data_IF_669648655791
#
_entry.id   IF_669648655791
#
_cell.length_a   1.000
_cell.length_b   1.000
_cell.length_c   1.000
_cell.angle_alpha   90.00
_cell.angle_beta   90.00
_cell.angle_gamma   90.00
#
_symmetry.space_group_name_H-M   'P 1'
#
loop_
_entity.id
_entity.type
_entity.pdbx_description
1 polymer ?
#
# COMPACT_ATOMS: atom_id res chain seq x y z
N UNK A 1 -32.72 -30.43 23.92
CA UNK A 1 -31.20 -30.66 24.42
C UNK A 1 -30.67 -29.21 24.58
N UNK A 2 -29.56 -28.97 25.73
CA UNK A 2 -29.24 -27.85 26.37
C UNK A 2 -28.09 -28.11 25.48
N UNK A 3 -28.14 -26.84 24.78
CA UNK A 3 -26.73 -26.33 23.97
C UNK A 3 -25.83 -26.11 25.00
N UNK A 4 -24.46 -26.43 25.03
CA UNK A 4 -23.48 -25.86 25.96
C UNK A 4 -22.41 -25.35 24.71
N UNK A 5 -22.87 -24.18 25.44
CA UNK A 5 -21.88 -23.03 24.25
C UNK A 5 -20.06 -22.99 25.37
N UNK A 6 -19.08 -23.15 25.01
CA UNK A 6 -17.93 -22.95 25.60
C UNK A 6 -17.26 -21.60 24.95
N UNK A 7 -17.62 -20.75 26.01
CA UNK A 7 -17.37 -19.15 25.86
C UNK A 7 -15.79 -18.83 25.22
N UNK A 8 -14.55 -19.60 26.47
CA UNK A 8 -13.42 -19.60 26.03
C UNK A 8 -12.88 -20.34 24.30
N UNK A 9 -12.98 -21.83 23.59
CA UNK A 9 -13.34 -22.14 22.74
C UNK A 9 -14.17 -20.87 21.76
N UNK A 10 -15.14 -20.27 21.97
CA UNK A 10 -15.33 -19.75 21.15
C UNK A 10 -14.86 -18.18 20.75
N UNK A 11 -14.38 -17.31 21.80
CA UNK A 11 -13.17 -16.52 21.80
C UNK A 11 -12.16 -17.13 21.01
N UNK A 12 -11.60 -17.63 21.59
CA UNK A 12 -9.94 -18.14 20.87
C UNK A 12 -9.91 -18.60 19.37
N UNK A 13 -11.20 -19.25 19.31
CA UNK A 13 -11.28 -19.62 17.62
C UNK A 13 -11.96 -18.47 16.07
N UNK A 14 -12.76 -17.73 17.02
CA UNK A 14 -13.15 -16.19 16.26
C UNK A 14 -11.96 -14.90 16.42
N UNK A 15 -11.02 -15.38 17.57
CA UNK A 15 -10.16 -14.72 17.40
C UNK A 15 -8.79 -15.18 16.48
N UNK A 16 -8.60 -16.04 16.40
CA UNK A 16 -7.50 -16.43 15.35
C UNK A 16 -7.80 -16.47 13.99
N UNK A 17 -9.24 -16.72 13.79
CA UNK A 17 -9.86 -16.57 12.43
C UNK A 17 -10.18 -15.33 12.08
N UNK A 18 -10.42 -14.28 12.71
CA UNK A 18 -10.73 -12.84 12.70
C UNK A 18 -8.68 -12.09 12.51
N UNK A 19 -7.91 -12.56 13.33
CA UNK A 19 -6.45 -12.08 12.98
C UNK A 19 -5.98 -12.64 11.46
N UNK A 20 -6.14 -13.95 10.66
CA UNK A 20 -5.85 -14.25 9.68
C UNK A 20 -6.47 -13.54 8.75
N UNK A 21 -7.95 -13.33 9.24
CA UNK A 21 -8.48 -13.03 7.63
C UNK A 21 -7.98 -11.15 7.93
N UNK A 22 -7.43 -10.53 8.87
CA UNK A 22 -7.23 -9.15 8.82
C UNK A 22 -5.73 -9.13 8.45
N UNK A 23 -5.20 -10.62 8.33
CA UNK A 23 -3.91 -10.53 7.92
C UNK A 23 -3.98 -11.29 6.17
N UNK A 24 -5.01 -11.62 6.04
CA UNK A 24 -5.60 -11.86 4.28
C UNK A 24 -5.64 -10.44 3.77
N UNK A 25 -6.51 -9.56 4.30
CA UNK A 25 -6.90 -8.30 3.74
C UNK A 25 -5.80 -7.48 3.99
N UNK A 26 -4.98 -7.38 4.56
CA UNK A 26 -3.70 -6.59 4.69
C UNK A 26 -2.95 -7.42 3.48
N UNK A 27 -2.85 -8.34 2.85
CA UNK A 27 -2.34 -8.86 1.75
C UNK A 27 -3.03 -8.41 0.42
N UNK A 28 -4.21 -8.71 0.17
CA UNK A 28 -4.99 -8.37 -0.70
C UNK A 28 -5.02 -6.63 -1.00
N UNK A 29 -5.19 -5.92 -0.08
CA UNK A 29 -5.41 -4.43 0.23
C UNK A 29 -4.12 -3.59 0.16
N UNK A 30 -2.88 -4.27 -0.09
CA UNK A 30 -1.33 -3.64 -0.39
C UNK A 30 -1.63 -2.85 0.97
N UNK A 31 -2.02 -3.09 2.20
CA UNK A 31 -1.78 -2.26 3.48
C UNK A 31 -1.27 -2.79 4.44
N UNK A 32 -0.28 -2.10 4.62
CA UNK A 32 0.71 -2.67 5.74
C UNK A 32 0.50 -2.83 7.48
N UNK A 33 -0.44 -3.79 7.56
CA UNK A 33 -0.78 -3.94 9.12
C UNK A 33 0.14 -4.58 10.28
N UNK A 34 0.55 -3.90 11.32
CA UNK A 34 1.30 -4.13 12.53
C UNK A 34 0.94 -5.48 13.09
N UNK A 35 1.48 -6.72 13.20
CA UNK A 35 0.97 -7.96 13.93
C UNK A 35 -0.18 -7.54 15.13
N UNK A 36 0.83 -6.23 15.87
CA UNK A 36 0.16 -6.14 17.25
C UNK A 36 -1.26 -5.24 16.80
N UNK A 37 -1.22 -4.36 15.97
CA UNK A 37 -3.09 -3.79 15.46
C UNK A 37 -3.77 -5.08 14.89
N UNK A 38 -3.33 -5.83 14.33
CA UNK A 38 -3.92 -7.16 13.99
C UNK A 38 -4.74 -7.88 15.17
N UNK A 39 -3.68 -8.16 15.84
CA UNK A 39 -4.30 -8.74 17.59
C UNK A 39 -5.28 -7.75 17.97
N UNK A 40 -4.75 -6.76 18.21
CA UNK A 40 -6.02 -5.79 18.82
C UNK A 40 -7.62 -5.59 18.16
N UNK A 41 -7.29 -5.63 16.65
CA UNK A 41 -8.46 -5.68 16.08
C UNK A 41 -9.15 -7.41 16.16
N UNK A 42 -8.84 -8.37 16.07
CA UNK A 42 -9.03 -9.45 16.13
C UNK A 42 -9.44 -9.99 17.29
N UNK A 43 -9.41 -9.40 18.59
CA UNK A 43 -9.09 -9.07 20.27
C UNK A 43 -10.84 -8.61 20.23
N UNK A 44 -10.88 -7.28 19.51
CA UNK A 44 -12.31 -7.05 19.42
C UNK A 44 -13.42 -7.67 18.32
N UNK A 45 -12.82 -8.48 17.28
CA UNK A 45 -14.09 -9.06 16.90
C UNK A 45 -14.30 -9.97 17.29
N UNK A 46 -13.29 -11.35 18.38
CA UNK A 46 -13.73 -11.82 19.43
C UNK A 46 -15.04 -11.67 20.01
N UNK A 47 -14.67 -10.46 20.89
CA UNK A 47 -15.49 -9.71 21.87
C UNK A 47 -17.07 -9.80 21.22
N UNK A 48 -17.03 -9.17 19.52
CA UNK A 48 -18.23 -8.86 19.00
C UNK A 48 -19.08 -10.34 19.09
N UNK A 49 -17.78 -11.38 18.98
CA UNK A 49 -18.84 -12.49 19.06
C UNK A 49 -19.75 -12.99 19.33
N UNK A 50 -19.63 -12.34 20.90
CA UNK A 50 -20.51 -12.68 22.06
C UNK A 50 -21.93 -12.34 21.76
N UNK A 51 -22.20 -11.38 20.33
CA UNK A 51 -23.35 -11.16 19.93
C UNK A 51 -24.67 -11.80 20.14
N UNK A 52 -23.78 -13.29 19.39
CA UNK A 52 -24.25 -14.41 19.39
C UNK A 52 -25.38 -15.01 20.53
N UNK A 53 -24.91 -14.56 22.01
CA UNK A 53 -25.58 -14.63 23.07
C UNK A 53 -27.18 -13.35 23.38
N UNK A 54 -26.65 -12.78 22.55
CA UNK A 54 -27.54 -11.71 22.53
C UNK A 54 -29.28 -11.80 22.00
N UNK A 55 -30.51 -11.34 22.61
CA UNK A 55 -31.79 -11.83 21.88
C UNK A 55 -31.32 -11.47 20.63
N UNK A 56 -32.60 -11.89 19.61
CA UNK A 56 -33.24 -11.83 18.02
C UNK A 56 -33.11 -10.14 18.18
N UNK A 57 -32.39 -9.52 17.55
CA UNK A 57 -32.15 -8.31 16.97
C UNK A 57 -32.94 -7.90 15.91
N UNK A 58 -33.25 -7.01 15.64
CA UNK A 58 -34.39 -6.81 14.17
C UNK A 58 -33.06 -6.58 12.98
N UNK A 59 -33.53 -6.75 11.69
CA UNK A 59 -32.52 -6.93 10.80
C UNK A 59 -32.05 -5.80 10.26
N UNK A 60 -32.83 -4.58 10.86
CA UNK A 60 -32.21 -3.53 10.58
C UNK A 60 -30.91 -3.24 10.98
N UNK A 61 -30.92 -3.17 12.43
CA UNK A 61 -30.02 -3.42 13.53
C UNK A 61 -28.85 -4.12 13.24
N UNK A 62 -29.28 -5.56 13.19
CA UNK A 62 -28.17 -6.49 12.97
C UNK A 62 -27.08 -6.58 11.57
N UNK A 63 -27.67 -5.43 10.88
CA UNK A 63 -26.99 -5.11 9.69
C UNK A 63 -26.05 -4.28 10.24
N UNK A 64 -26.81 -2.63 10.82
CA UNK A 64 -25.71 -1.83 11.09
C UNK A 64 -24.87 -2.17 12.23
N UNK A 65 -25.21 -3.26 13.07
CA UNK A 65 -24.34 -3.48 14.22
C UNK A 65 -22.71 -4.25 13.92
N UNK A 66 -23.55 -5.60 12.66
CA UNK A 66 -22.34 -6.29 12.12
C UNK A 66 -21.32 -5.02 11.01
N UNK A 67 -22.01 -3.57 10.33
CA UNK A 67 -21.33 -3.02 9.54
C UNK A 67 -20.46 -2.08 10.64
N UNK A 68 -21.35 -1.48 11.62
CA UNK A 68 -20.03 -0.90 12.66
C UNK A 68 -18.82 -1.44 13.18
N UNK A 69 -19.62 -2.88 13.37
CA UNK A 69 -18.31 -3.73 14.23
C UNK A 69 -16.79 -3.90 13.29
N UNK A 70 -17.17 -4.40 11.91
CA UNK A 70 -16.17 -4.44 10.52
C UNK A 70 -15.51 -3.36 10.48
N UNK A 71 -16.37 -1.98 10.65
CA UNK A 71 -15.73 -0.98 10.45
C UNK A 71 -14.61 -0.52 11.42
N UNK A 72 -14.89 -1.01 12.98
CA UNK A 72 -14.13 -0.80 14.37
C UNK A 72 -13.03 -1.61 14.16
N UNK A 73 -13.18 -3.05 13.69
CA UNK A 73 -11.97 -3.81 13.89
C UNK A 73 -10.81 -3.48 12.18
N UNK A 74 -11.62 -3.05 11.55
CA UNK A 74 -10.46 -2.69 10.40
C UNK A 74 -9.99 -1.72 10.91
N UNK A 75 -10.37 -0.32 11.56
CA UNK A 75 -9.80 1.06 11.98
C UNK A 75 -8.34 0.15 13.18
N UNK A 76 -9.03 -0.66 13.78
CA UNK A 76 -7.74 -0.48 14.91
C UNK A 76 -6.78 -1.48 14.25
N UNK A 77 -7.08 -2.14 13.14
CA UNK A 77 -6.43 -2.92 12.36
C UNK A 77 -5.13 -2.42 11.34
N UNK A 78 -6.01 -1.37 10.15
CA UNK A 78 -5.26 -0.60 9.59
C UNK A 78 -5.01 0.84 9.82
N UNK A 79 -6.23 1.42 10.39
CA UNK A 79 -5.94 3.30 10.73
C UNK A 79 -6.40 3.57 9.69
N UNK A 80 -6.59 5.04 9.94
CA UNK A 80 -7.49 5.30 8.71
C UNK A 80 -6.51 6.41 7.90
N UNK A 81 -6.88 6.53 6.68
CA UNK A 81 -5.69 7.35 5.53
C UNK A 81 -6.92 7.68 4.74
N UNK A 82 -7.46 7.24 3.70
CA UNK A 82 -8.40 7.73 3.13
C UNK A 82 -9.86 7.18 3.26
N UNK A 83 -11.57 7.50 2.94
CA UNK A 83 -12.48 6.61 2.96
C UNK A 83 -12.25 5.79 1.64
N UNK A 84 -11.77 5.91 0.85
CA UNK A 84 -12.00 4.71 -0.70
C UNK A 84 -11.27 3.38 0.12
N UNK A 85 -9.82 3.47 0.51
CA UNK A 85 -9.18 2.71 1.07
C UNK A 85 -10.00 1.94 2.47
N UNK A 86 -10.37 2.70 3.26
CA UNK A 86 -11.14 1.99 4.42
C UNK A 86 -12.38 1.56 4.17
N UNK A 87 -13.31 1.56 3.23
CA UNK A 87 -14.44 0.73 2.13
C UNK A 87 -13.38 -0.38 1.63
N UNK A 88 -12.48 -0.40 1.08
CA UNK A 88 -12.24 -1.33 0.33
C UNK A 88 -11.38 -2.68 1.22
N UNK A 89 -11.05 -1.95 2.59
CA UNK A 89 -10.53 -3.02 3.29
C UNK A 89 -11.43 -3.50 4.72
N UNK A 90 -12.50 -2.62 4.22
CA UNK A 90 -14.16 -3.70 4.95
C UNK A 90 -14.59 -4.38 4.54
N UNK A 91 -14.34 -4.19 3.15
CA UNK A 91 -15.09 -4.37 2.10
C UNK A 91 -14.79 -6.29 1.94
N UNK A 92 -12.98 -5.86 1.78
CA UNK A 92 -12.35 -7.19 1.04
C UNK A 92 -12.51 -8.13 2.93
N UNK A 93 -12.33 -7.58 3.74
CA UNK A 93 -12.83 -8.68 5.40
C UNK A 93 -13.87 -9.19 5.25
N UNK A 94 -14.60 -8.41 4.59
CA UNK A 94 -16.37 -8.81 4.81
C UNK A 94 -16.64 -9.80 3.95
N UNK A 95 -15.74 -10.19 2.86
CA UNK A 95 -15.90 -11.02 2.00
C UNK A 95 -15.14 -12.33 2.09
N UNK A 96 -13.97 -11.84 2.72
CA UNK A 96 -13.06 -13.32 3.13
C UNK A 96 -14.01 -13.70 4.48
N UNK A 97 -14.71 -13.30 5.04
CA UNK A 97 -15.49 -13.97 6.34
C UNK A 97 -16.69 -14.35 5.85
N UNK A 98 -17.10 -13.75 4.47
CA UNK A 98 -18.48 -14.27 3.95
C UNK A 98 -18.20 -16.08 2.86
N UNK A 99 -16.65 -15.91 2.54
CA UNK A 99 -16.25 -16.89 2.10
C UNK A 99 -16.07 -18.21 2.70
N UNK A 100 -14.85 -17.63 4.02
CA UNK A 100 -15.37 -18.42 4.79
C UNK A 100 -16.35 -19.52 5.02
N UNK A 101 -17.08 -18.45 5.95
CA UNK A 101 -18.07 -19.09 6.27
C UNK A 101 -19.14 -20.05 4.86
N UNK A 102 -19.13 -19.45 3.98
CA UNK A 102 -19.65 -20.19 2.76
C UNK A 102 -18.67 -21.50 2.94
N UNK A 103 -17.51 -21.52 2.57
CA UNK A 103 -17.05 -22.49 2.42
C UNK A 103 -17.14 -23.82 3.40
N UNK A 104 -17.32 -23.30 4.55
CA UNK A 104 -17.70 -23.97 5.77
C UNK A 104 -18.72 -24.64 5.94
N UNK A 105 -19.95 -23.93 5.38
CA UNK A 105 -21.30 -24.07 5.34
C UNK A 105 -21.42 -25.67 4.32
N UNK A 106 -20.89 -24.80 3.30
CA UNK A 106 -20.84 -25.91 1.71
C UNK A 106 -20.20 -27.43 2.66
N UNK A 107 -19.01 -27.33 3.26
CA UNK A 107 -18.18 -28.58 4.04
C UNK A 107 -19.21 -29.17 4.71
N UNK A 108 -20.01 -28.25 5.74
CA UNK A 108 -20.45 -29.13 6.56
C UNK A 108 -21.79 -29.79 5.88
N UNK A 109 -22.57 -29.12 4.98
CA UNK A 109 -23.53 -30.15 4.15
C UNK A 109 -22.95 -31.49 3.32
N UNK A 110 -21.86 -31.47 3.09
CA UNK A 110 -21.19 -32.71 2.81
C UNK A 110 -20.77 -33.76 3.82
N UNK A 111 -21.00 -33.51 5.29
CA UNK A 111 -20.10 -33.87 6.45
C UNK A 111 -21.81 -33.94 6.93
N UNK A 112 -21.95 -35.47 7.55
CA UNK A 112 -23.16 -35.85 8.23
C UNK A 112 -23.24 -34.89 9.51
N UNK A 113 -23.74 -33.58 9.23
CA UNK A 113 -23.47 -32.89 11.08
C UNK A 113 -25.13 -32.07 11.20
N UNK A 114 -25.38 -33.24 12.35
CA UNK A 114 -26.93 -32.29 12.43
C UNK A 114 -26.21 -31.47 14.00
N UNK A 115 -26.76 -30.22 13.77
CA UNK A 115 -26.80 -29.14 14.95
C UNK A 115 -26.80 -27.48 14.69
N UNK A 116 -26.08 -27.04 13.68
CA UNK A 116 -26.54 -25.96 13.31
C UNK A 116 -26.96 -24.92 13.59
N UNK A 117 -26.95 -23.89 14.54
CA UNK A 117 -27.78 -22.93 14.99
C UNK A 117 -26.78 -21.71 14.30
N UNK A 118 -28.07 -20.86 13.82
CA UNK A 118 -28.03 -19.10 13.68
C UNK A 118 -28.21 -18.17 14.56
N UNK A 119 -27.55 -17.19 14.81
CA UNK A 119 -28.70 -16.44 15.32
C UNK A 119 -27.78 -14.89 15.57
N UNK A 120 -28.51 -14.03 14.85
CA UNK A 120 -28.24 -12.24 14.72
C UNK A 120 -26.71 -12.35 13.73
N UNK A 121 -26.98 -13.24 12.73
CA UNK A 121 -26.50 -13.58 11.44
C UNK A 121 -25.04 -14.14 11.89
N UNK A 122 -24.55 -14.36 13.03
CA UNK A 122 -23.80 -15.28 13.75
C UNK A 122 -24.10 -16.40 13.64
N UNK A 123 -23.22 -17.67 13.09
CA UNK A 123 -23.59 -19.07 12.42
C UNK A 123 -22.35 -19.70 13.54
N UNK A 124 -23.28 -20.26 14.68
CA UNK A 124 -22.34 -21.55 15.62
C UNK A 124 -22.63 -23.14 14.99
N UNK A 125 -21.39 -23.41 14.19
CA UNK A 125 -21.44 -24.38 13.50
C UNK A 125 -20.90 -25.58 14.97
N UNK A 126 -21.46 -27.03 15.11
CA UNK A 126 -21.25 -28.17 15.65
C UNK A 126 -19.89 -28.76 14.58
N UNK A 127 -19.01 -28.00 14.32
CA UNK A 127 -17.81 -28.49 13.73
C UNK A 127 -16.51 -28.43 14.50
N UNK A 128 -15.53 -29.58 14.38
CA UNK A 128 -13.96 -28.88 15.29
C UNK A 128 -13.83 -27.67 15.04
N UNK A 129 -13.70 -27.24 15.87
CA UNK A 129 -12.63 -26.01 15.93
C UNK A 129 -11.41 -25.98 15.32
N UNK A 130 -10.88 -26.67 15.04
CA UNK A 130 -9.65 -27.18 14.73
C UNK A 130 -9.58 -26.87 13.24
N UNK A 131 -10.67 -27.65 12.30
CA UNK A 131 -11.15 -27.43 10.94
C UNK A 131 -11.62 -26.32 10.59
N UNK A 132 -12.26 -24.93 11.52
CA UNK A 132 -12.83 -23.50 11.17
C UNK A 132 -10.97 -22.74 10.87
N UNK A 133 -10.70 -23.03 11.64
CA UNK A 133 -9.05 -22.44 11.88
C UNK A 133 -8.15 -23.17 11.00
N UNK A 134 -8.13 -24.62 10.43
CA UNK A 134 -7.52 -24.75 9.50
C UNK A 134 -7.74 -24.35 8.45
N UNK A 135 -8.92 -24.12 7.32
CA UNK A 135 -9.56 -23.77 6.38
C UNK A 135 -9.40 -22.03 6.98
N UNK A 136 -9.68 -20.79 7.85
CA UNK A 136 -9.03 -19.63 7.63
C UNK A 136 -7.57 -19.63 7.40
N UNK A 137 -6.78 -20.91 7.68
CA UNK A 137 -5.15 -20.80 7.57
C UNK A 137 -4.93 -21.23 6.21
N UNK A 138 -5.76 -22.23 6.09
CA UNK A 138 -5.78 -22.19 4.18
C UNK A 138 -5.45 -21.19 3.51
N UNK A 139 -7.27 -20.44 3.50
CA UNK A 139 -7.06 -19.23 3.07
C UNK A 139 -5.92 -18.23 2.89
N UNK A 140 -5.37 -17.96 4.47
CA UNK A 140 -3.98 -16.77 4.55
C UNK A 140 -2.75 -17.47 3.71
N UNK A 141 -2.65 -18.65 3.54
CA UNK A 141 -1.71 -19.41 2.89
C UNK A 141 -1.43 -19.37 1.20
N UNK A 142 -3.01 -19.59 0.97
CA UNK A 142 -3.11 -19.62 -0.84
C UNK A 142 -2.75 -18.15 -0.76
N UNK A 143 -3.65 -17.07 -0.27
CA UNK A 143 -2.87 -15.76 -0.74
C UNK A 143 -1.90 -15.13 -0.42
N UNK A 144 -1.23 -15.65 0.69
CA UNK A 144 0.39 -15.47 0.42
C UNK A 144 0.87 -16.61 -0.66
N UNK A 145 1.05 -17.14 -0.56
CA UNK A 145 1.79 -17.90 -1.88
C UNK A 145 1.07 -17.42 -3.20
N UNK A 146 -0.10 -16.68 -3.55
CA UNK A 146 -0.52 -15.98 -4.12
C UNK A 146 0.46 -14.55 -4.74
N UNK A 147 0.26 -13.56 -3.62
CA UNK A 147 1.23 -12.69 -3.20
C UNK A 147 2.65 -12.70 -3.79
N UNK A 148 3.55 -14.30 -3.47
CA UNK A 148 4.35 -14.73 -3.61
C UNK A 148 4.90 -14.61 -5.20
N UNK A 149 3.79 -15.69 -5.74
CA UNK A 149 3.96 -15.31 -6.70
C UNK A 149 4.01 -14.33 -8.05
N UNK A 150 2.91 -13.79 -7.60
CA UNK A 150 2.54 -12.41 -8.72
C UNK A 150 3.05 -11.07 -7.82
N UNK A 151 3.37 -11.39 -7.51
CA UNK A 151 4.06 -10.21 -6.16
C UNK A 151 3.03 -9.33 -5.79
N UNK A 152 3.08 -8.50 -4.57
CA UNK A 152 2.02 -7.40 -4.06
C UNK A 152 1.32 -6.18 -4.82
N UNK A 153 0.28 -6.46 -4.91
CA UNK A 153 -0.80 -5.65 -5.02
C UNK A 153 0.19 -3.70 -4.63
N UNK A 154 0.68 -2.72 -5.68
CA UNK A 154 1.18 -2.01 -5.02
C UNK A 154 0.76 -0.98 -4.33
N UNK A 155 1.06 -0.75 -2.83
CA UNK A 155 1.08 -0.21 -1.99
C UNK A 155 0.71 1.32 -2.35
N UNK A 156 -0.42 1.89 -2.14
CA UNK A 156 -0.54 3.53 -2.00
C UNK A 156 0.61 4.43 -2.92
N UNK A 157 0.94 4.97 -3.67
CA UNK A 157 1.71 5.93 -4.14
C UNK A 157 2.20 7.27 -3.03
N UNK A 158 3.53 6.33 -2.59
CA UNK A 158 3.99 7.52 -1.14
C UNK A 158 4.61 8.56 -1.98
N UNK A 159 4.48 9.66 -1.57
CA UNK A 159 4.74 10.81 -1.34
C UNK A 159 5.39 11.38 -0.74
N UNK A 160 6.96 12.39 -1.21
CA UNK A 160 7.49 12.89 -0.76
C UNK A 160 7.80 13.74 -0.77
N UNK A 161 7.89 15.03 0.43
CA UNK A 161 8.43 16.41 -0.05
C UNK A 161 9.95 16.07 0.30
N UNK A 162 10.60 17.08 -1.18
CA UNK A 162 12.47 16.65 -1.46
C UNK A 162 12.32 18.16 -1.63
N UNK A 163 13.34 18.44 -0.82
CA UNK A 163 13.61 19.62 -0.57
C UNK A 163 15.39 19.49 -1.99
N UNK A 164 15.36 20.31 -2.61
CA UNK A 164 16.58 20.07 -3.78
C UNK A 164 17.34 21.36 -3.78
N UNK A 165 18.80 21.26 -3.68
CA UNK A 165 19.69 22.31 -3.37
C UNK A 165 20.95 22.27 -4.63
N UNK A 166 21.21 23.01 -5.53
CA UNK A 166 22.15 23.17 -6.04
C UNK A 166 23.02 24.31 -5.97
N UNK A 167 23.92 24.69 -5.10
CA UNK A 167 24.87 25.92 -4.52
C UNK A 167 24.93 26.34 -5.92
N UNK A 168 25.38 27.48 -5.66
CA UNK A 168 24.81 28.30 -5.20
C UNK A 168 23.25 29.14 -5.40
N UNK A 169 22.72 28.20 -6.02
CA UNK A 169 21.35 28.73 -6.85
C UNK A 169 20.06 27.88 -5.24
N UNK A 170 18.79 29.24 -4.89
CA UNK A 170 17.89 28.85 -4.25
C UNK A 170 17.10 27.13 -4.16
N UNK A 171 17.02 26.61 -2.98
CA UNK A 171 16.52 25.86 -3.02
C UNK A 171 14.95 25.45 -3.18
N UNK A 172 15.02 24.54 -4.14
CA UNK A 172 13.26 24.20 -3.99
C UNK A 172 12.94 23.24 -3.76
N UNK A 173 11.75 23.47 -3.32
CA UNK A 173 11.01 22.25 -2.96
C UNK A 173 9.87 21.02 -3.99
N UNK A 174 9.78 20.30 -3.92
CA UNK A 174 9.06 19.27 -5.25
C UNK A 174 8.59 17.91 -4.15
N UNK A 175 7.12 18.14 -4.88
CA UNK A 175 6.33 16.32 -4.66
C UNK A 175 6.77 15.71 -5.69
N UNK A 176 7.74 14.47 -4.87
CA UNK A 176 8.22 13.37 -5.60
C UNK A 176 6.85 12.09 -5.21
N UNK A 177 6.81 11.09 -5.82
CA UNK A 177 6.33 10.14 -5.97
C UNK A 177 7.75 9.18 -5.50
N UNK A 178 7.26 8.37 -4.83
CA UNK A 178 8.25 6.88 -4.34
C UNK A 178 7.70 6.18 -5.15
N UNK A 179 8.45 5.51 -6.43
CA UNK A 179 7.74 4.58 -7.41
C UNK A 179 8.85 3.24 -7.55
N UNK A 180 8.50 2.16 -6.86
CA UNK A 180 9.39 0.82 -6.99
C UNK A 180 9.76 0.50 -8.21
N UNK A 181 8.87 0.55 -9.08
CA UNK A 181 9.30 0.43 -10.75
C UNK A 181 10.38 1.50 -11.28
N UNK A 182 10.45 1.98 -10.61
CA UNK A 182 11.73 3.48 -11.09
C UNK A 182 13.03 2.95 -10.87
N UNK A 183 13.53 2.68 -12.14
CA UNK A 183 14.98 2.12 -11.75
C UNK A 183 16.05 2.93 -12.82
N UNK A 184 16.14 3.80 -12.91
CA UNK A 184 17.53 5.14 -13.59
C UNK A 184 17.75 5.25 -12.89
N UNK A 185 18.97 5.00 -13.44
CA UNK A 185 20.52 4.91 -12.70
C UNK A 185 21.09 5.69 -14.39
N UNK A 186 22.75 5.61 -13.64
CA UNK A 186 23.68 6.35 -14.66
C UNK A 186 24.00 5.44 -15.55
N UNK A 187 24.38 4.91 -16.14
CA UNK A 187 24.81 3.37 -17.06
C UNK A 187 26.61 3.63 -16.61
N UNK A 188 26.89 4.57 -16.46
CA UNK A 188 28.70 4.62 -16.17
C UNK A 188 28.77 4.41 -15.38
N UNK A 189 28.25 5.01 -13.97
CA UNK A 189 28.27 5.51 -12.78
C UNK A 189 27.42 4.76 -11.57
N UNK A 190 26.62 4.10 -12.12
CA UNK A 190 25.58 3.08 -11.07
C UNK A 190 24.75 4.07 -10.47
N UNK A 191 25.00 5.30 -10.63
CA UNK A 191 24.77 6.45 -9.58
C UNK A 191 23.18 6.13 -9.64
N UNK A 192 22.64 6.19 -8.86
CA UNK A 192 20.81 6.39 -8.57
C UNK A 192 20.50 7.71 -9.33
N UNK A 193 19.42 8.00 -9.58
CA UNK A 193 18.73 9.04 -10.21
C UNK A 193 17.37 9.41 -9.52
N UNK A 194 17.41 10.74 -9.74
CA UNK A 194 16.13 11.21 -9.41
C UNK A 194 15.10 12.37 -10.69
N UNK A 195 14.11 11.59 -11.34
CA UNK A 195 13.37 12.61 -12.57
C UNK A 195 12.51 13.54 -11.64
N UNK A 196 12.95 14.43 -12.50
CA UNK A 196 11.82 15.80 -11.75
C UNK A 196 11.15 16.53 -13.79
N UNK A 197 9.83 16.94 -13.40
CA UNK A 197 9.07 17.50 -14.57
C UNK A 197 10.10 18.93 -14.98
N UNK A 198 10.17 19.27 -16.10
CA UNK A 198 11.40 20.65 -16.13
C UNK A 198 10.42 22.03 -15.66
N UNK A 199 9.68 21.98 -15.68
CA UNK A 199 8.84 23.45 -15.13
C UNK A 199 9.34 23.55 -13.83
N UNK A 200 8.92 22.70 -12.91
CA UNK A 200 9.25 22.72 -11.56
C UNK A 200 10.47 22.36 -10.78
N UNK A 201 11.94 21.92 -12.13
CA UNK A 201 13.16 21.73 -11.89
C UNK A 201 13.72 22.67 -12.46
N UNK A 202 13.33 24.01 -12.75
CA UNK A 202 14.08 25.28 -13.63
C UNK A 202 15.26 25.99 -12.73
N UNK A 203 14.34 26.24 -11.39
CA UNK A 203 15.35 26.92 -10.32
C UNK A 203 16.64 26.01 -9.53
N UNK A 204 16.47 25.18 -10.34
CA UNK A 204 18.33 23.84 -10.10
C UNK A 204 19.42 24.01 -11.06
N UNK A 205 18.91 24.69 -12.62
CA UNK A 205 19.56 24.64 -13.42
C UNK A 205 20.12 25.75 -13.28
N UNK A 206 21.66 25.94 -13.40
CA UNK A 206 22.04 27.23 -13.68
C UNK A 206 21.92 28.10 -14.76
N UNK A 207 21.15 29.31 -14.86
CA UNK A 207 19.98 30.29 -15.86
C UNK A 207 21.34 30.03 -17.21
N UNK A 208 22.56 30.00 -17.62
CA UNK A 208 23.61 29.59 -18.45
C UNK A 208 22.85 27.92 -19.36
N UNK A 209 22.41 27.39 -18.52
CA UNK A 209 22.13 25.77 -18.84
C UNK A 209 20.86 26.19 -19.60
N UNK A 210 19.64 26.74 -19.04
CA UNK A 210 18.17 26.70 -19.27
C UNK A 210 17.38 26.84 -20.58
N UNK A 211 18.60 27.58 -21.38
CA UNK A 211 18.32 27.90 -22.78
C UNK A 211 18.81 26.02 -23.47
N UNK A 212 20.19 25.88 -23.27
CA UNK A 212 20.07 24.91 -23.67
C UNK A 212 19.32 23.21 -23.26
N UNK A 213 19.14 23.14 -21.82
CA UNK A 213 17.91 22.16 -22.15
C UNK A 213 16.38 22.17 -22.01
N UNK A 214 15.69 23.22 -22.70
CA UNK A 214 14.80 23.58 -23.13
C UNK A 214 14.58 23.29 -24.57
N UNK A 215 15.80 23.94 -25.15
CA UNK A 215 15.90 23.37 -26.70
C UNK A 215 16.12 21.88 -26.55
N UNK A 216 17.38 21.07 -25.92
CA UNK A 216 16.92 19.87 -26.26
C UNK A 216 15.94 18.67 -25.80
N UNK A 217 15.30 19.34 -24.50
CA UNK A 217 14.00 18.88 -24.32
C UNK A 217 12.80 18.95 -25.71
N UNK A 218 12.92 19.86 -26.13
CA UNK A 218 12.15 20.39 -27.36
C UNK A 218 12.66 19.98 -29.02
N UNK A 219 13.47 18.62 -28.45
CA UNK A 219 13.94 18.23 -30.11
C UNK A 219 15.47 18.90 -30.96
N UNK A 220 15.55 19.83 -30.40
CA UNK A 220 16.67 21.00 -30.66
C UNK A 220 18.04 20.24 -30.44
N UNK A 221 19.09 20.97 -31.54
CA UNK A 221 20.63 20.15 -31.60
C UNK A 221 21.59 21.45 -31.36
N UNK A 222 20.87 21.84 -30.07
CA UNK A 222 21.83 22.64 -29.01
C UNK A 222 22.95 22.19 -29.07
N UNK A 223 24.23 22.84 -29.08
CA UNK A 223 25.64 22.07 -28.83
C UNK A 223 25.39 22.69 -26.88
N UNK A 224 26.12 21.87 -26.22
CA UNK A 224 26.22 22.43 -24.58
C UNK A 224 27.87 23.13 -24.79
N UNK A 225 27.34 24.16 -23.35
CA UNK A 225 28.94 24.66 -23.33
C UNK A 225 29.74 23.60 -22.77
N UNK A 226 31.12 24.36 -23.25
CA UNK A 226 32.32 23.33 -22.53
C UNK A 226 32.74 22.76 -21.13
N UNK A 227 31.96 24.00 -20.29
CA UNK A 227 31.88 23.85 -19.01
C UNK A 227 31.30 22.93 -17.59
N UNK A 228 30.01 22.18 -18.64
CA UNK A 228 28.59 21.88 -17.68
C UNK A 228 28.83 20.92 -17.06
N UNK A 229 28.27 20.79 -16.28
CA UNK A 229 28.09 19.32 -15.35
C UNK A 229 26.81 18.59 -15.26
N UNK A 230 26.79 18.82 -16.96
CA UNK A 230 25.64 17.92 -17.65
C UNK A 230 25.46 16.61 -18.17
N UNK A 231 25.30 15.91 -17.77
CA UNK A 231 25.06 14.68 -18.15
C UNK A 231 24.25 13.66 -19.37
N UNK A 232 23.98 13.04 -20.12
CA UNK A 232 22.73 12.48 -20.99
C UNK A 232 22.92 11.45 -20.26
N UNK A 233 21.69 10.76 -19.99
CA UNK A 233 21.39 9.63 -19.77
C UNK A 233 20.41 8.90 -20.96
N UNK A 234 20.33 7.77 -21.35
CA UNK A 234 19.91 6.82 -22.13
C UNK A 234 18.50 6.71 -20.77
N UNK A 235 17.27 7.00 -21.29
CA UNK A 235 16.06 6.46 -20.70
C UNK A 235 15.00 5.34 -21.06
N UNK A 236 14.97 4.57 -21.11
CA UNK A 236 14.18 3.41 -21.73
C UNK A 236 12.40 3.56 -20.80
N UNK A 237 11.71 3.84 -21.25
CA UNK A 237 10.24 4.02 -21.05
C UNK A 237 9.36 2.97 -22.20
N UNK A 238 8.26 2.40 -21.74
CA UNK A 238 7.27 1.71 -22.25
C UNK A 238 6.87 2.70 -23.72
N UNK A 239 7.69 3.59 -24.03
CA UNK A 239 7.27 4.33 -25.22
C UNK A 239 8.75 4.25 -25.79
N UNK A 240 9.78 3.73 -25.94
CA UNK A 240 10.65 4.29 -26.76
C UNK A 240 12.01 4.42 -25.52
N UNK A 241 13.24 4.41 -26.32
CA UNK A 241 14.40 4.92 -25.50
C UNK A 241 14.62 6.29 -25.79
N UNK A 242 14.88 7.40 -25.03
CA UNK A 242 15.55 9.04 -25.31
C UNK A 242 16.47 8.93 -24.09
N UNK A 243 17.12 9.79 -24.55
CA UNK A 243 18.36 10.35 -23.78
C UNK A 243 17.99 11.75 -23.49
N UNK A 244 17.97 11.77 -21.83
CA UNK A 244 17.66 12.72 -21.40
C UNK A 244 18.65 13.64 -20.32
N UNK A 245 18.90 14.85 -20.48
CA UNK A 245 19.61 15.28 -19.87
C UNK A 245 19.38 15.52 -18.34
N UNK A 246 20.54 15.43 -17.29
CA UNK A 246 20.97 15.44 -16.51
C UNK A 246 22.03 16.42 -15.51
N UNK A 247 21.73 16.50 -14.43
CA UNK A 247 22.32 17.74 -13.92
C UNK A 247 22.79 16.67 -12.44
N UNK A 248 24.11 16.92 -12.47
CA UNK A 248 25.33 16.58 -11.34
C UNK A 248 25.12 17.39 -10.43
N UNK A 249 25.53 16.52 -8.73
CA UNK A 249 25.83 17.45 -7.78
C UNK A 249 24.73 18.11 -7.04
N UNK A 250 23.30 18.06 -7.41
CA UNK A 250 21.96 18.29 -6.60
C UNK A 250 22.31 17.53 -4.88
N UNK A 251 22.13 18.17 -4.25
CA UNK A 251 21.98 17.77 -2.70
C UNK A 251 20.06 17.64 -2.71
N UNK A 252 20.36 16.41 -2.13
CA UNK A 252 18.58 16.32 -1.61
C UNK A 252 18.25 15.96 -0.18
N UNK A 253 17.63 16.96 0.29
CA UNK A 253 16.82 16.72 1.83
C UNK A 253 15.77 16.49 1.72
N UNK A 254 15.14 15.23 2.82
CA UNK A 254 13.90 14.97 2.62
C UNK A 254 13.33 15.41 4.09
N UNK A 255 11.95 16.63 3.07
CA UNK A 255 11.29 17.23 4.72
C UNK A 255 10.04 16.47 4.83
N UNK A 256 10.72 15.11 5.35
CA UNK A 256 9.62 14.90 6.75
C UNK A 256 9.66 14.64 8.10
N UNK A 257 8.48 14.78 8.46
CA UNK A 257 8.24 15.64 9.88
C UNK A 257 8.96 15.65 11.22
N UNK A 258 10.20 14.72 10.92
CA UNK A 258 11.35 14.70 12.67
C UNK A 258 12.56 14.27 11.84
N UNK A 259 13.06 14.27 10.48
CA UNK A 259 14.66 14.48 10.10
C UNK A 259 15.30 14.50 9.61
N UNK A 260 15.92 15.83 9.86
CA UNK A 260 16.55 16.30 8.19
C UNK A 260 17.56 15.24 8.04
N UNK A 261 17.14 14.02 6.57
CA UNK A 261 18.06 13.43 6.22
C UNK A 261 19.66 13.49 5.39
N UNK A 262 20.78 12.69 5.64
CA UNK A 262 21.64 13.14 5.01
C UNK A 262 21.17 13.85 3.62
N UNK A 263 22.31 15.22 3.20
CA UNK A 263 22.55 15.72 1.94
C UNK A 263 23.75 14.63 1.05
N UNK A 264 22.58 13.81 0.69
CA UNK A 264 23.23 12.95 -0.54
C UNK A 264 23.49 13.74 -2.38
N UNK A 265 24.73 13.71 -2.59
CA UNK A 265 24.68 14.05 -4.13
C UNK A 265 24.11 13.37 -5.02
N UNK A 266 22.57 13.54 -5.83
CA UNK A 266 22.19 13.01 -6.25
C UNK A 266 21.94 13.57 -7.64
N UNK A 267 21.82 12.59 -8.65
CA UNK A 267 21.55 13.07 -10.44
C UNK A 267 20.01 13.15 -10.69
N UNK A 268 20.24 14.39 -11.08
CA UNK A 268 18.64 15.22 -11.67
C UNK A 268 18.12 15.21 -12.66
N UNK A 269 17.42 14.02 -12.86
CA UNK A 269 17.44 13.53 -14.56
C UNK A 269 15.76 15.02 -15.17
N UNK A 270 15.56 15.73 -16.24
CA UNK A 270 15.31 16.52 -16.48
C UNK A 270 13.80 15.99 -17.29
N UNK A 271 12.49 16.28 -17.04
CA UNK A 271 11.79 15.60 -18.54
C UNK A 271 10.74 16.51 -19.05
N UNK A 272 10.51 16.83 -20.21
CA UNK A 272 9.56 17.49 -21.06
C UNK A 272 7.88 16.99 -20.34
N UNK A 273 7.77 15.54 -20.32
CA UNK A 273 6.83 14.78 -20.24
C UNK A 273 5.95 14.99 -18.66
N UNK A 274 4.61 15.49 -19.26
CA UNK A 274 4.32 15.41 -17.29
C UNK A 274 4.14 14.14 -16.46
N UNK A 275 4.50 14.05 -15.75
CA UNK A 275 4.18 13.05 -14.33
C UNK A 275 3.05 12.49 -14.34
N UNK A 276 2.64 11.53 -14.65
CA UNK A 276 1.16 11.25 -14.10
C UNK A 276 -0.22 11.88 -14.85
N UNK A 277 -0.09 12.67 -15.66
CA UNK A 277 -0.86 14.21 -16.38
C UNK A 277 -0.54 15.18 -15.43
N UNK A 278 0.53 15.25 -14.78
CA UNK A 278 0.53 16.23 -13.82
C UNK A 278 0.00 16.11 -12.07
N UNK A 279 0.32 14.79 -12.07
CA UNK A 279 -0.19 14.58 -10.71
C UNK A 279 1.08 14.31 -9.67
N UNK A 280 2.02 14.33 -10.14
CA UNK A 280 3.67 14.41 -9.39
C UNK A 280 4.31 15.20 -10.28
N UNK A 281 5.47 16.22 -9.13
CA UNK A 281 6.44 16.79 -10.18
C UNK A 281 7.66 16.07 -9.80
N UNK A 282 8.27 15.10 -9.26
CA UNK A 282 9.03 13.88 -9.73
C UNK A 282 8.52 12.91 -9.86
N UNK A 283 9.64 11.91 -9.58
CA UNK A 283 10.18 10.92 -9.59
C UNK A 283 11.35 9.53 -8.75
N UNK A 284 10.89 9.29 -7.72
CA UNK A 284 12.00 8.97 -6.85
C UNK A 284 11.71 6.84 -6.72
N UNK A 285 13.42 6.39 -7.05
CA UNK A 285 13.31 4.84 -6.71
C UNK A 285 13.31 4.78 -5.17
N UNK A 286 12.38 3.85 -5.14
CA UNK A 286 12.60 3.20 -3.57
C UNK A 286 13.87 2.62 -2.90
N UNK A 287 14.78 2.49 -4.17
CA UNK A 287 16.38 2.29 -3.12
C UNK A 287 17.34 3.71 -2.84
N UNK A 288 16.65 4.90 -3.09
CA UNK A 288 16.96 6.15 -2.33
C UNK A 288 16.71 6.52 -1.01
N UNK A 289 15.97 5.80 -0.78
CA UNK A 289 15.34 6.08 1.19
C UNK A 289 15.71 5.69 1.94
#
# INVERSE_FOLDING_TARGET
MKTVIYLDVLLIVNFLIAYLLLRATSLLCASPARASRCMGGAALAALFTLSLLAPTMPLLLGILYKAGTAFAVCRIAFGFRSWRLSLQQMFCFFVLNLLLAGGVLWAAENAPISGMQSNNFSVYLPLSPTLIVACAAGVYLVLRVFVWLFGRPSSHQRMLTLQLHTPPYSPILVQALVDSGFLLQDPLTGKPALMIHYPYGKGLIPPDLQPFVQDFLQGGNAVPPADCKLRLIPCATATGTRTLPALEGVQLETVDDHCLASATPMLVVFTDQPLSAGQFQALIGEGLL
#
